data_IF_551854482762
#
_entry.id   IF_551854482762
#
_cell.length_a   1.000
_cell.length_b   1.000
_cell.length_c   1.000
_cell.angle_alpha   90.00
_cell.angle_beta   90.00
_cell.angle_gamma   90.00
#
_symmetry.space_group_name_H-M   'P 1'
#
loop_
_entity.id
_entity.type
_entity.pdbx_description
1 polymer ?
#
# COMPACT_ATOMS: atom_id res chain seq x y z
N UNK A 1 -25.65 9.91 -12.23
CA UNK A 1 -24.13 10.62 -12.22
C UNK A 1 -23.50 10.80 -10.70
N UNK A 2 -23.12 10.12 -9.84
CA UNK A 2 -22.70 10.40 -8.69
C UNK A 2 -21.63 10.62 -8.38
N UNK A 3 -21.77 12.02 -7.49
CA UNK A 3 -20.24 12.40 -7.59
C UNK A 3 -18.95 11.82 -6.74
N UNK A 4 -17.93 11.43 -7.79
CA UNK A 4 -16.86 10.70 -7.29
C UNK A 4 -16.05 12.05 -6.12
N UNK A 5 -16.46 11.23 -4.64
CA UNK A 5 -15.30 12.59 -4.18
C UNK A 5 -13.67 12.65 -4.50
N UNK A 6 -13.34 13.02 -5.05
CA UNK A 6 -11.95 13.52 -5.10
C UNK A 6 -11.31 13.48 -4.08
N UNK A 7 -10.44 12.47 -3.78
CA UNK A 7 -9.43 12.49 -2.30
C UNK A 7 -9.06 13.52 -2.80
N UNK A 8 -8.85 14.67 -1.52
CA UNK A 8 -8.27 16.08 -1.83
C UNK A 8 -6.52 15.66 -1.26
N UNK A 9 -6.04 16.59 -1.79
CA UNK A 9 -4.63 16.48 -2.05
C UNK A 9 -3.74 15.94 -0.83
N UNK A 10 -4.27 16.09 0.11
CA UNK A 10 -3.62 16.00 1.42
C UNK A 10 -3.35 14.68 2.03
N UNK A 11 -5.00 14.00 1.52
CA UNK A 11 -5.02 12.12 1.76
C UNK A 11 -4.38 11.49 0.59
N UNK A 12 -4.25 11.32 -1.01
CA UNK A 12 -3.66 11.41 -1.71
C UNK A 12 -2.15 11.36 -1.34
N UNK A 13 -1.39 12.83 -0.88
CA UNK A 13 -0.10 12.43 -0.73
C UNK A 13 -0.30 11.64 0.71
N UNK A 14 -0.97 11.26 1.39
CA UNK A 14 -0.54 10.51 3.12
C UNK A 14 -0.71 9.19 2.45
N UNK A 15 -1.49 8.95 1.55
CA UNK A 15 -2.14 7.42 1.13
C UNK A 15 -0.54 7.07 -0.04
N UNK A 16 -0.20 7.91 -0.90
CA UNK A 16 1.10 7.46 -1.21
C UNK A 16 2.11 7.22 -0.22
N UNK A 17 2.79 8.41 0.26
CA UNK A 17 3.91 8.41 1.35
C UNK A 17 3.74 7.45 2.73
N UNK A 18 2.50 7.09 2.61
CA UNK A 18 2.50 5.77 4.29
C UNK A 18 2.19 4.34 3.53
N UNK A 19 1.71 4.27 2.03
CA UNK A 19 2.12 2.88 1.37
C UNK A 19 3.57 3.06 1.01
N UNK A 20 4.13 3.57 0.69
CA UNK A 20 5.80 3.33 0.49
C UNK A 20 6.81 3.35 1.32
N UNK A 21 6.53 4.28 2.71
CA UNK A 21 6.89 4.08 3.96
C UNK A 21 6.79 3.06 5.08
N UNK A 22 5.65 2.33 4.71
CA UNK A 22 5.04 1.27 5.42
C UNK A 22 5.62 0.19 4.82
N UNK A 23 5.50 -0.39 3.51
CA UNK A 23 6.35 -1.24 2.57
C UNK A 23 7.90 -1.50 2.59
N UNK A 24 8.49 -0.25 1.99
CA UNK A 24 10.12 -0.03 1.60
C UNK A 24 10.55 0.07 2.69
N UNK A 25 10.27 0.91 3.72
CA UNK A 25 10.98 1.14 4.24
C UNK A 25 10.34 0.04 5.75
N UNK A 26 9.74 -0.22 6.62
CA UNK A 26 9.39 -1.52 7.64
C UNK A 26 9.48 -2.62 7.00
N UNK A 27 9.03 -2.70 5.58
CA UNK A 27 9.32 -4.38 5.72
C UNK A 27 10.71 -5.21 4.85
N UNK A 28 11.21 -3.89 4.11
CA UNK A 28 12.17 -4.22 3.09
C UNK A 28 13.89 -3.82 4.09
N UNK A 29 13.85 -2.84 4.61
CA UNK A 29 15.25 -2.49 5.47
C UNK A 29 15.86 -3.01 5.89
N UNK A 30 15.08 -4.86 6.53
CA UNK A 30 15.97 -5.04 7.56
C UNK A 30 17.02 -5.78 6.16
N UNK A 31 15.86 -6.71 5.39
CA UNK A 31 16.57 -7.14 4.44
C UNK A 31 17.71 -6.33 3.42
N UNK A 32 17.36 -5.37 3.24
CA UNK A 32 18.52 -4.45 2.31
C UNK A 32 19.50 -4.66 3.40
N UNK A 33 19.20 -3.81 4.60
CA UNK A 33 20.69 -3.62 5.62
C UNK A 33 21.32 -5.23 5.97
N UNK A 34 21.06 -6.00 5.96
CA UNK A 34 21.81 -7.77 6.22
C UNK A 34 22.28 -8.01 4.91
N UNK A 35 21.95 -7.44 3.35
CA UNK A 35 22.53 -7.56 2.54
C UNK A 35 23.37 -6.79 2.05
N UNK A 36 23.43 -5.46 1.84
CA UNK A 36 24.43 -4.00 1.95
C UNK A 36 24.93 -3.82 2.70
N UNK A 37 24.58 -3.85 3.71
CA UNK A 37 25.37 -2.96 5.07
C UNK A 37 25.61 -1.73 4.80
N UNK A 38 26.90 -1.08 4.96
CA UNK A 38 27.04 0.52 4.83
C UNK A 38 26.48 0.86 3.29
N UNK A 39 26.10 -0.09 2.50
CA UNK A 39 25.57 0.65 1.05
C UNK A 39 24.32 0.74 0.72
N UNK A 40 23.28 0.15 2.16
CA UNK A 40 22.13 0.28 1.79
C UNK A 40 21.27 1.81 1.54
N UNK A 41 21.94 2.66 2.07
CA UNK A 41 21.80 4.51 1.60
C UNK A 41 22.18 4.33 -0.22
N UNK A 42 22.71 3.89 -0.56
CA UNK A 42 23.21 3.63 -2.00
C UNK A 42 22.20 3.21 -2.43
N UNK A 43 21.60 2.01 -2.06
CA UNK A 43 20.38 1.21 -2.91
C UNK A 43 18.68 1.94 -3.13
N UNK A 44 18.55 2.27 -1.56
CA UNK A 44 17.95 3.42 -1.54
C UNK A 44 17.96 4.44 -2.33
N UNK A 45 18.68 5.39 -2.90
CA UNK A 45 18.82 6.20 -3.84
C UNK A 45 18.73 5.79 -4.82
N UNK A 46 19.16 4.72 -5.76
CA UNK A 46 19.00 4.13 -6.68
C UNK A 46 17.80 3.97 -6.77
N UNK A 47 16.56 3.41 -5.90
CA UNK A 47 15.23 2.99 -6.24
C UNK A 47 14.26 4.16 -6.31
N UNK A 48 14.67 5.18 -5.39
CA UNK A 48 14.37 6.77 -5.27
C UNK A 48 14.63 7.38 -6.85
N UNK A 49 15.27 7.54 -7.91
CA UNK A 49 16.02 8.20 -8.83
C UNK A 49 14.93 6.84 -9.96
N UNK A 50 14.84 5.70 -9.91
CA UNK A 50 14.05 5.04 -10.93
C UNK A 50 12.24 5.43 -10.67
N UNK A 51 11.99 5.42 -9.35
CA UNK A 51 10.55 5.60 -8.87
C UNK A 51 10.57 7.06 -9.16
N UNK A 52 11.16 8.29 -9.32
CA UNK A 52 11.32 9.50 -9.70
C UNK A 52 11.24 9.55 -11.31
N UNK A 53 11.46 8.78 -12.02
CA UNK A 53 11.81 8.72 -13.62
C UNK A 53 10.08 8.24 -13.67
N UNK A 54 10.26 7.20 -13.05
CA UNK A 54 8.67 6.22 -13.16
C UNK A 54 7.48 7.46 -13.17
N UNK A 55 7.77 7.89 -11.94
CA UNK A 55 6.41 9.12 -11.61
C UNK A 55 6.04 10.08 -12.59
N UNK A 56 7.36 10.07 -13.22
CA UNK A 56 7.04 11.71 -13.69
C UNK A 56 6.71 11.31 -15.23
N UNK A 57 6.94 9.67 -15.95
CA UNK A 57 6.09 9.18 -16.85
C UNK A 57 4.75 9.40 -16.53
N UNK A 58 4.42 8.63 -14.96
CA UNK A 58 2.79 8.59 -15.20
C UNK A 58 2.39 9.67 -14.72
N UNK A 59 2.95 10.97 -14.33
CA UNK A 59 2.28 11.97 -14.66
C UNK A 59 1.95 12.92 -15.84
N UNK A 60 2.85 12.21 -16.79
CA UNK A 60 2.80 12.99 -18.45
C UNK A 60 1.30 12.39 -18.54
N UNK A 61 1.62 10.58 -18.63
CA UNK A 61 0.26 10.08 -19.24
C UNK A 61 -0.91 10.03 -18.46
N UNK A 62 -0.74 10.67 -17.31
CA UNK A 62 -2.65 11.00 -16.41
C UNK A 62 -2.90 12.24 -17.08
N UNK A 63 -2.18 13.34 -17.77
CA UNK A 63 -2.25 14.84 -18.10
C UNK A 63 -2.87 14.10 -19.01
N UNK A 64 -2.08 13.40 -20.25
CA UNK A 64 -2.79 13.28 -21.76
C UNK A 64 -3.72 12.44 -21.62
N UNK A 65 -4.05 11.53 -21.07
CA UNK A 65 -5.38 10.83 -21.08
C UNK A 65 -6.55 11.08 -20.32
N UNK A 66 -6.50 12.23 -18.98
CA UNK A 66 -7.14 12.54 -18.68
C UNK A 66 -7.97 11.44 -17.66
N UNK A 67 -7.43 10.77 -17.01
CA UNK A 67 -8.18 9.70 -16.39
C UNK A 67 -7.23 9.44 -14.99
N UNK A 68 -7.89 9.12 -13.92
CA UNK A 68 -7.51 8.45 -13.04
C UNK A 68 -7.42 7.13 -12.71
N UNK A 69 -6.05 6.58 -13.74
CA UNK A 69 -6.28 4.92 -13.85
C UNK A 69 -4.47 4.80 -14.07
N UNK A 70 -4.21 3.32 -13.49
CA UNK A 70 -2.76 3.47 -13.58
C UNK A 70 -2.65 2.38 -15.21
N UNK A 71 -1.42 1.61 -14.88
CA UNK A 71 -0.93 1.26 -16.48
C UNK A 71 -2.49 0.69 -17.33
N UNK A 72 -2.87 -0.32 -16.44
CA UNK A 72 -4.07 -1.26 -17.33
C UNK A 72 -5.13 0.14 -17.79
N UNK A 73 -5.69 1.31 -17.36
CA UNK A 73 -6.61 2.02 -17.64
C UNK A 73 -5.95 2.66 -18.87
N UNK A 74 -4.68 2.87 -19.25
CA UNK A 74 -4.11 3.82 -20.39
C UNK A 74 -4.10 2.27 -21.16
N UNK A 75 -3.23 1.16 -20.97
CA UNK A 75 -3.30 0.06 -21.87
C UNK A 75 -5.11 -0.15 -22.80
N UNK A 76 -5.54 -0.25 -21.64
CA UNK A 76 -7.04 -0.42 -22.25
C UNK A 76 -7.84 0.66 -23.06
N UNK A 77 -7.52 1.63 -22.86
CA UNK A 77 -7.74 3.05 -23.82
C UNK A 77 -7.38 2.84 -25.34
N UNK A 78 -6.09 2.20 -25.42
CA UNK A 78 -5.30 2.25 -26.14
C UNK A 78 -5.25 0.85 -27.34
N UNK A 79 -6.59 0.27 -27.02
CA UNK A 79 -6.81 -1.10 -27.63
C UNK A 79 -6.12 -1.80 -27.66
N UNK A 80 -5.25 -2.32 -26.73
CA UNK A 80 -4.60 -3.50 -26.51
C UNK A 80 -5.05 -4.14 -25.54
N UNK A 81 -6.05 -4.60 -25.56
CA UNK A 81 -6.60 -5.79 -24.58
C UNK A 81 -5.68 -6.86 -24.40
N UNK A 82 -4.84 -7.62 -24.46
CA UNK A 82 -4.31 -8.36 -24.69
C UNK A 82 -3.25 -7.96 -23.34
N UNK A 83 -2.10 -7.22 -24.21
CA UNK A 83 -1.67 -6.42 -22.78
C UNK A 83 -1.83 -5.57 -21.71
N UNK A 84 -3.18 -5.03 -21.72
CA UNK A 84 -3.79 -5.08 -20.27
C UNK A 84 -3.92 -6.30 -19.70
N UNK A 85 -4.52 -6.79 -20.26
CA UNK A 85 -4.93 -8.29 -19.67
C UNK A 85 -3.78 -8.57 -18.26
N UNK A 86 -2.67 -8.95 -20.07
CA UNK A 86 -1.52 -9.70 -18.91
C UNK A 86 -0.85 -8.69 -18.08
N UNK A 87 -0.79 -7.36 -17.80
CA UNK A 87 -0.62 -6.30 -16.52
C UNK A 87 -1.04 -6.67 -15.89
N UNK A 88 -2.41 -6.70 -16.08
CA UNK A 88 -3.57 -6.69 -14.81
C UNK A 88 -3.26 -7.97 -14.00
N UNK A 89 -2.61 -9.07 -14.71
CA UNK A 89 -2.51 -10.41 -14.06
C UNK A 89 -1.30 -10.14 -13.31
N UNK A 90 0.25 -9.65 -13.67
CA UNK A 90 1.35 -8.77 -13.03
C UNK A 90 1.11 -8.54 -11.44
N UNK A 91 0.03 -7.13 -12.18
CA UNK A 91 -0.32 -6.38 -11.36
C UNK A 91 -0.84 -7.31 -9.84
N UNK A 92 -1.79 -8.20 -9.83
CA UNK A 92 -2.51 -9.20 -9.09
C UNK A 92 -1.37 -9.84 -8.18
N UNK A 93 -0.73 -10.40 -8.91
CA UNK A 93 0.39 -11.10 -8.23
C UNK A 93 1.14 -10.56 -7.57
N UNK A 94 2.00 -9.30 -8.21
CA UNK A 94 2.47 -8.06 -7.61
C UNK A 94 2.02 -7.83 -6.32
N UNK A 95 0.70 -7.18 -5.74
CA UNK A 95 -0.41 -7.34 -4.36
C UNK A 95 -0.01 -8.25 -3.72
N UNK A 96 -0.23 -9.75 -4.48
CA UNK A 96 -0.67 -10.31 -3.83
C UNK A 96 1.04 -11.16 -2.83
N UNK A 97 1.82 -11.00 -3.46
CA UNK A 97 3.67 -10.99 -2.96
C UNK A 97 3.55 -10.01 -1.80
N UNK A 98 2.98 -8.65 -2.40
CA UNK A 98 3.20 -7.18 -1.58
C UNK A 98 2.63 -7.38 0.05
N UNK A 99 1.50 -7.98 -0.19
CA UNK A 99 0.70 -7.96 0.95
C UNK A 99 1.21 -9.49 2.11
N UNK A 100 1.97 -10.20 1.31
CA UNK A 100 2.21 -11.80 2.10
C UNK A 100 3.59 -11.06 2.80
N UNK A 101 4.50 -10.34 1.79
CA UNK A 101 5.64 -10.05 2.64
C UNK A 101 5.42 -9.13 3.70
N UNK A 102 4.15 -7.84 3.57
CA UNK A 102 4.05 -7.02 5.01
C UNK A 102 3.69 -8.08 5.78
N UNK A 103 2.67 -9.21 5.53
CA UNK A 103 2.29 -9.83 6.94
C UNK A 103 2.93 -10.50 7.70
N UNK A 104 4.44 -10.98 6.40
CA UNK A 104 5.19 -11.73 6.98
C UNK A 104 6.31 -10.86 8.28
N UNK A 105 6.70 -9.85 7.54
CA UNK A 105 7.58 -8.62 8.45
C UNK A 105 6.76 -7.97 9.94
N UNK A 106 5.61 -8.25 9.37
CA UNK A 106 4.58 -7.88 10.57
C UNK A 106 4.54 -8.64 12.04
N UNK A 107 4.51 -10.36 11.58
CA UNK A 107 4.53 -11.50 12.30
C UNK A 107 5.72 -11.59 13.03
N UNK A 108 7.04 -11.08 11.88
CA UNK A 108 8.41 -11.12 12.76
C UNK A 108 8.53 -10.15 13.61
N UNK A 109 8.59 -8.81 13.48
CA UNK A 109 8.71 -7.68 14.48
C UNK A 109 7.83 -8.25 15.50
N UNK A 110 6.47 -8.71 16.07
CA UNK A 110 5.68 -8.94 16.74
C UNK A 110 6.45 -10.02 18.16
N UNK A 111 7.02 -11.05 16.99
CA UNK A 111 7.76 -12.33 18.12
C UNK A 111 8.86 -12.53 18.20
N UNK A 112 9.86 -10.81 17.42
CA UNK A 112 11.03 -10.51 18.18
C UNK A 112 10.73 -9.51 19.73
N UNK A 113 10.16 -9.07 19.92
CA UNK A 113 9.31 -7.93 20.78
C UNK A 113 8.89 -9.34 22.03
N UNK A 114 8.09 -10.02 21.68
CA UNK A 114 7.38 -11.03 22.30
C UNK A 114 8.31 -12.33 23.14
N UNK A 115 9.80 -12.57 22.47
CA UNK A 115 10.13 -13.61 22.63
C UNK A 115 9.80 -14.67 22.48
N UNK A 116 9.10 -15.05 21.46
CA UNK A 116 7.95 -16.12 21.23
C UNK A 116 8.98 -17.50 20.46
N UNK A 117 8.56 -18.45 20.52
CA UNK A 117 8.92 -19.51 19.57
C UNK A 117 8.59 -19.39 18.22
N UNK A 118 9.16 -19.97 17.23
CA UNK A 118 9.01 -20.02 15.79
C UNK A 118 8.04 -20.54 15.11
N UNK A 119 6.68 -20.55 15.44
CA UNK A 119 5.82 -20.69 15.31
C UNK A 119 4.24 -19.98 15.66
N UNK A 120 5.29 -18.37 16.09
CA UNK A 120 4.26 -17.10 16.42
C UNK A 120 4.40 -16.09 15.55
N UNK A 121 5.31 -16.24 14.64
CA UNK A 121 5.59 -15.15 13.00
C UNK A 121 4.26 -15.65 12.23
N UNK A 122 4.26 -17.10 11.46
CA UNK A 122 3.09 -17.61 11.13
C UNK A 122 1.89 -17.37 11.09
N UNK A 123 1.91 -17.21 12.74
CA UNK A 123 -0.03 -17.49 13.32
C UNK A 123 0.00 -16.23 12.86
N UNK A 124 1.04 -14.85 13.81
CA UNK A 124 0.23 -13.62 13.47
C UNK A 124 0.01 -13.12 11.88
N UNK A 125 1.28 -13.55 10.55
CA UNK A 125 0.86 -13.24 9.05
C UNK A 125 -0.55 -13.43 8.89
N UNK A 126 -0.70 -15.21 9.12
CA UNK A 126 -1.89 -15.45 8.91
C UNK A 126 -2.90 -14.40 9.52
N UNK A 127 -2.87 -14.53 10.74
CA UNK A 127 -4.12 -13.83 11.19
C UNK A 127 -4.19 -12.41 10.89
N UNK A 128 -3.29 -11.35 10.64
CA UNK A 128 -3.33 -10.23 10.38
C UNK A 128 -3.97 -10.19 8.71
N UNK A 129 -3.45 -10.98 7.93
CA UNK A 129 -3.71 -10.97 6.36
C UNK A 129 -5.79 -11.78 6.74
N UNK A 130 -5.86 -12.82 7.59
CA UNK A 130 -7.52 -13.08 7.78
C UNK A 130 -8.46 -12.07 8.06
N UNK A 131 -7.75 -11.21 9.14
CA UNK A 131 -8.18 -10.07 9.64
C UNK A 131 -8.57 -8.57 8.90
N UNK A 132 -7.73 -8.85 8.08
CA UNK A 132 -7.80 -7.95 7.09
C UNK A 132 -8.71 -8.21 5.74
N UNK A 133 -8.13 -9.19 5.68
CA UNK A 133 -9.05 -10.18 4.67
C UNK A 133 -10.64 -9.99 4.99
N UNK A 134 -10.94 -10.21 6.39
CA UNK A 134 -12.27 -10.22 6.69
C UNK A 134 -12.77 -8.98 6.79
N UNK A 135 -12.15 -7.59 7.08
CA UNK A 135 -12.45 -6.57 6.90
C UNK A 135 -13.07 -5.83 5.71
N UNK A 136 -12.02 -6.45 4.49
CA UNK A 136 -12.33 -5.79 3.36
C UNK A 136 -13.33 -6.89 2.73
N UNK A 137 -13.74 -7.79 3.06
CA UNK A 137 -15.08 -8.76 2.57
C UNK A 137 -16.32 -8.60 3.52
N UNK A 138 -16.36 -7.78 4.75
CA UNK A 138 -16.92 -7.25 5.18
C UNK A 138 -17.75 -5.91 4.77
N UNK A 139 -16.83 -5.80 3.27
CA UNK A 139 -17.16 -4.15 3.07
C UNK A 139 -16.21 -3.49 1.81
N UNK A 140 -16.67 -4.15 0.82
CA UNK A 140 -16.26 -2.68 -0.27
C UNK A 140 -17.67 -2.29 -0.65
N UNK A 141 -18.78 -2.19 0.09
CA UNK A 141 -19.21 -1.10 0.72
C UNK A 141 -19.20 -0.47 2.00
N UNK A 142 -18.48 -1.37 3.08
CA UNK A 142 -18.41 -0.90 4.32
C UNK A 142 -16.91 -0.21 4.90
N UNK A 143 -15.97 -0.54 4.06
CA UNK A 143 -14.76 0.00 4.33
C UNK A 143 -14.58 1.15 4.27
N UNK A 144 -15.51 2.10 3.26
CA UNK A 144 -16.03 3.14 3.14
C UNK A 144 -16.23 3.83 4.81
N UNK A 145 -17.44 3.30 5.73
CA UNK A 145 -18.24 3.35 6.56
C UNK A 145 -17.40 3.24 7.55
N UNK A 146 -16.56 2.16 7.74
CA UNK A 146 -15.67 2.46 8.70
C UNK A 146 -14.40 3.27 9.03
N UNK A 147 -14.45 3.77 7.79
CA UNK A 147 -13.52 4.66 7.89
C UNK A 147 -13.92 6.04 8.07
N UNK A 148 -15.04 5.96 7.74
CA UNK A 148 -15.90 7.44 8.08
C UNK A 148 -16.13 7.46 9.92
N UNK A 149 -16.48 5.91 10.51
CA UNK A 149 -16.67 6.16 11.83
C UNK A 149 -15.80 6.28 12.40
N UNK A 150 -14.26 5.85 12.04
CA UNK A 150 -12.56 5.94 12.87
C UNK A 150 -12.79 7.66 12.23
N UNK A 151 -12.74 8.19 11.62
CA UNK A 151 -12.78 9.67 11.63
C UNK A 151 -13.32 9.94 12.08
N UNK A 152 -14.98 10.26 12.89
CA UNK A 152 -15.60 10.93 13.36
C UNK A 152 -15.48 10.15 14.65
N UNK A 153 -15.01 8.96 15.24
CA UNK A 153 -14.57 8.41 16.65
C UNK A 153 -13.70 9.57 16.97
N UNK A 154 -12.04 9.94 16.08
CA UNK A 154 -11.06 10.52 16.76
C UNK A 154 -11.80 12.47 16.44
N UNK A 155 -12.36 12.59 16.08
CA UNK A 155 -12.78 14.12 15.76
C UNK A 155 -13.48 14.48 17.32
N UNK A 156 -14.20 13.20 18.04
CA UNK A 156 -15.40 13.63 19.16
C UNK A 156 -14.39 13.19 20.20
N UNK A 157 -13.07 12.26 20.39
CA UNK A 157 -12.45 12.03 21.03
C UNK A 157 -11.66 13.87 21.47
N UNK A 158 -11.01 14.36 20.23
CA UNK A 158 -10.53 15.44 20.51
C UNK A 158 -10.83 16.80 20.96
N UNK A 159 -12.63 16.34 20.79
CA UNK A 159 -13.30 17.62 21.54
C UNK A 159 -14.12 16.92 22.60
N UNK A 160 -13.83 16.33 23.02
CA UNK A 160 -14.13 15.47 24.57
C UNK A 160 -12.76 16.26 25.16
N UNK A 161 -11.34 16.15 25.08
CA UNK A 161 -10.52 16.28 25.45
C UNK A 161 -10.15 17.95 25.25
N UNK A 162 -10.79 18.55 24.44
CA UNK A 162 -10.74 20.09 24.19
C UNK A 162 -11.37 20.86 25.52
N UNK A 163 -12.69 19.94 25.90
CA UNK A 163 -13.47 20.99 26.87
C UNK A 163 -13.13 20.49 27.93
#
# INVERSE_FOLDING_TARGET
MGAQRKFGYNAAWSMAVGGMVGGGIFSVLGVVVSTSGEWAWLSFLLAGLIALVSAHAYSQLSVKYGMSGGAFTFLRKVHMGGAAASLAWILVIGYILTISVYAFTFGHYVAHVVHAGAWLPRALAVAVIAALAWVNLRGVGDASRVEIITVWGKVLVLVALAC
#
